data_IF_003159239025
#
_entry.id   IF_003159239025
#
_cell.length_a   1.000
_cell.length_b   1.000
_cell.length_c   1.000
_cell.angle_alpha   90.00
_cell.angle_beta   90.00
_cell.angle_gamma   90.00
#
_symmetry.space_group_name_H-M   'P 1'
#
loop_
_entity.id
_entity.type
_entity.pdbx_description
1 polymer ?
#
# COMPACT_ATOMS: atom_id res chain seq x y z
N UNK A 1 8.88 19.50 -2.37
CA UNK A 1 8.59 18.17 -2.01
C UNK A 1 8.35 17.29 -3.43
N UNK A 2 7.97 16.09 -3.55
CA UNK A 2 7.70 15.32 -4.04
C UNK A 2 6.08 15.25 -3.97
N UNK A 3 5.63 15.30 -4.81
CA UNK A 3 4.06 15.30 -4.62
C UNK A 3 3.42 13.48 -4.15
N UNK A 4 2.92 13.79 -2.79
CA UNK A 4 2.42 12.42 -1.68
C UNK A 4 1.61 11.87 -2.76
N UNK A 5 1.52 10.80 -2.69
CA UNK A 5 0.43 10.06 -2.98
C UNK A 5 -0.98 9.77 -1.94
N UNK A 6 -1.91 10.47 -2.64
CA UNK A 6 -3.10 10.13 -1.98
C UNK A 6 -4.14 8.78 -2.30
N UNK A 7 -3.90 8.24 -0.79
CA UNK A 7 -4.92 7.23 -0.37
C UNK A 7 -6.23 7.37 0.19
N UNK A 8 -7.11 7.24 -0.18
CA UNK A 8 -8.56 7.22 0.56
C UNK A 8 -8.94 6.34 0.26
N UNK A 9 -10.04 5.72 1.50
CA UNK A 9 -10.49 4.75 1.30
C UNK A 9 -12.07 5.28 0.80
N UNK A 10 -12.87 4.17 0.30
CA UNK A 10 -14.44 4.43 -0.66
C UNK A 10 -15.11 5.83 -0.36
N UNK A 11 -15.15 5.89 1.08
CA UNK A 11 -15.78 6.92 1.57
C UNK A 11 -15.56 8.15 1.59
N UNK A 12 -14.13 8.45 1.02
CA UNK A 12 -13.94 9.68 0.63
C UNK A 12 -12.87 10.12 1.98
N UNK A 13 -12.52 9.43 3.06
CA UNK A 13 -11.47 9.75 4.22
C UNK A 13 -9.99 9.31 3.69
N UNK A 14 -9.15 10.47 4.18
CA UNK A 14 -8.23 9.32 3.71
C UNK A 14 -7.13 8.34 4.30
N UNK A 15 -6.31 7.26 4.40
CA UNK A 15 -6.15 6.57 4.32
C UNK A 15 -6.48 4.65 3.89
N UNK A 16 -6.43 3.93 3.87
CA UNK A 16 -6.79 2.80 3.42
C UNK A 16 -7.45 1.88 4.63
N UNK A 17 -8.66 1.44 4.29
CA UNK A 17 -9.60 0.27 5.44
C UNK A 17 -8.16 -0.77 5.27
N UNK A 18 -8.06 -1.15 6.61
CA UNK A 18 -6.80 -2.18 7.13
C UNK A 18 -7.71 -3.16 7.86
N UNK A 19 -8.22 -4.69 7.63
CA UNK A 19 -9.04 -5.75 7.75
C UNK A 19 -8.15 -6.27 8.52
N UNK A 20 -8.17 -6.21 10.05
CA UNK A 20 -6.89 -7.09 10.70
C UNK A 20 -7.84 -8.16 11.15
N UNK A 21 -7.15 -9.97 10.49
CA UNK A 21 -7.26 -11.00 10.99
C UNK A 21 -6.76 -11.36 12.34
N UNK A 22 -7.42 -12.54 13.48
CA UNK A 22 -6.67 -13.37 14.03
C UNK A 22 -6.17 -14.62 13.43
N UNK A 23 -5.24 -14.74 12.71
CA UNK A 23 -5.26 -15.97 12.08
C UNK A 23 -4.58 -15.86 10.48
N UNK A 24 -3.64 -16.85 10.29
CA UNK A 24 -4.07 -16.88 8.71
C UNK A 24 -4.85 -16.96 7.33
N UNK A 25 -4.09 -16.80 6.36
CA UNK A 25 -5.49 -16.66 5.18
C UNK A 25 -6.79 -16.09 4.86
N UNK A 26 -6.81 -14.71 5.71
CA UNK A 26 -7.62 -14.01 5.89
C UNK A 26 -9.02 -14.37 6.23
N UNK A 27 -8.65 -15.58 7.40
CA UNK A 27 -10.03 -16.45 7.88
C UNK A 27 -10.46 -15.46 9.37
N UNK A 28 -11.44 -15.69 9.83
CA UNK A 28 -12.54 -15.59 10.88
C UNK A 28 -13.32 -14.04 10.30
N UNK A 29 -13.52 -13.28 11.52
CA UNK A 29 -14.27 -12.01 11.50
C UNK A 29 -12.62 -10.87 11.80
N UNK A 30 -12.71 -10.01 10.94
CA UNK A 30 -11.76 -9.06 10.93
C UNK A 30 -12.29 -7.91 11.70
N UNK A 31 -11.12 -7.30 12.35
CA UNK A 31 -11.46 -5.84 12.70
C UNK A 31 -10.80 -4.89 11.70
N UNK A 32 -11.74 -3.85 11.62
CA UNK A 32 -11.45 -2.88 10.73
C UNK A 32 -10.84 -1.57 11.19
N UNK A 33 -9.55 -1.06 10.67
CA UNK A 33 -9.16 0.06 11.04
C UNK A 33 -9.54 1.24 9.52
N UNK A 34 -9.15 2.45 10.06
CA UNK A 34 -8.38 3.27 8.64
C UNK A 34 -7.09 3.51 9.24
N UNK A 35 -6.20 2.88 8.54
CA UNK A 35 -4.62 3.20 8.45
C UNK A 35 -4.22 4.40 7.35
N UNK A 36 -3.60 5.51 8.25
CA UNK A 36 -2.96 6.47 7.77
C UNK A 36 -1.48 6.52 7.07
N UNK A 37 -0.82 5.27 7.23
CA UNK A 37 0.60 5.17 6.83
C UNK A 37 0.74 3.55 6.67
N UNK A 38 1.31 3.50 5.48
CA UNK A 38 1.74 1.79 5.51
C UNK A 38 2.67 1.18 5.52
N UNK A 39 3.63 1.60 6.71
CA UNK A 39 4.80 1.39 7.59
C UNK A 39 4.31 0.57 9.01
N UNK A 40 4.24 -0.60 8.59
CA UNK A 40 4.20 -1.10 9.64
C UNK A 40 5.16 -1.89 9.87
N UNK A 41 5.80 -1.11 11.64
CA UNK A 41 6.50 -1.49 12.17
C UNK A 41 5.66 -2.65 13.31
N UNK A 42 5.51 -3.75 13.19
CA UNK A 42 4.63 -4.81 13.99
C UNK A 42 4.64 -4.31 15.64
N UNK A 43 5.61 -2.95 16.00
CA UNK A 43 5.39 -2.80 17.15
C UNK A 43 3.66 -2.43 17.85
N UNK A 44 3.18 -1.75 16.78
CA UNK A 44 1.62 -1.39 17.40
C UNK A 44 0.57 -2.63 16.83
N UNK A 45 0.87 -3.75 16.65
CA UNK A 45 0.22 -4.89 16.66
C UNK A 45 -0.24 -6.14 17.85
N UNK A 46 -1.25 -6.30 18.56
CA UNK A 46 -1.15 -7.02 19.81
C UNK A 46 -0.93 -8.60 19.62
N UNK A 47 -0.60 -8.88 18.61
CA UNK A 47 -0.22 -10.65 17.96
C UNK A 47 0.58 -10.29 16.95
N UNK A 48 1.88 -10.92 17.62
CA UNK A 48 3.32 -10.86 17.63
C UNK A 48 3.51 -11.63 16.23
N UNK A 49 2.37 -13.10 16.01
CA UNK A 49 2.76 -13.97 15.10
C UNK A 49 1.09 -14.49 14.63
N UNK A 50 0.91 -15.07 13.84
CA UNK A 50 0.08 -15.76 13.04
C UNK A 50 -1.22 -14.73 12.86
N UNK A 51 -1.07 -13.69 11.82
CA UNK A 51 -2.37 -12.69 12.07
C UNK A 51 -1.87 -12.92 10.73
N UNK A 52 -3.20 -12.13 9.73
CA UNK A 52 -3.16 -11.53 8.40
C UNK A 52 -3.89 -10.09 8.55
N UNK A 53 -3.44 -9.58 7.34
CA UNK A 53 -4.29 -8.04 7.45
C UNK A 53 -4.18 -8.01 5.84
N UNK A 54 -5.53 -7.15 5.30
CA UNK A 54 -6.14 -7.03 4.14
C UNK A 54 -5.84 -5.21 4.26
N UNK A 55 -5.26 -4.67 3.51
CA UNK A 55 -5.17 -2.92 3.19
C UNK A 55 -5.76 -2.89 1.56
N UNK A 56 -7.28 -2.04 1.73
CA UNK A 56 -7.41 -1.55 0.90
C UNK A 56 -7.81 -0.30 0.64
N UNK A 57 -8.10 0.35 -0.40
CA UNK A 57 -9.05 1.57 -0.96
C UNK A 57 -8.16 1.87 -2.26
N UNK A 58 -8.28 3.23 -2.56
CA UNK A 58 -7.86 4.19 -3.47
C UNK A 58 -6.87 5.05 -3.71
N UNK A 59 -6.04 4.82 -4.75
CA UNK A 59 -4.98 5.65 -5.15
C UNK A 59 -5.55 6.65 -6.48
N UNK A 60 -4.79 8.03 -5.56
CA UNK A 60 -5.33 8.83 -6.70
C UNK A 60 -3.51 9.72 -6.94
N UNK A 61 -3.82 9.84 -8.29
CA UNK A 61 -2.48 10.11 -8.76
C UNK A 61 -2.36 11.46 -9.26
N UNK A 62 -0.96 12.24 -8.40
CA UNK A 62 -1.08 13.63 -8.68
C UNK A 62 -0.46 13.75 -10.19
N UNK A 63 -0.21 12.87 -10.59
CA UNK A 63 1.04 13.34 -12.03
C UNK A 63 1.05 12.42 -13.07
N UNK A 64 0.98 12.66 -14.40
CA UNK A 64 1.16 11.59 -15.19
C UNK A 64 2.56 11.48 -15.49
N UNK A 65 3.04 10.29 -14.53
CA UNK A 65 4.79 10.15 -14.14
C UNK A 65 4.33 8.36 -14.51
N UNK A 66 5.72 8.00 -14.77
CA UNK A 66 6.11 6.48 -14.06
C UNK A 66 6.08 6.52 -12.94
N UNK A 67 5.66 5.68 -12.25
CA UNK A 67 5.81 4.99 -10.69
C UNK A 67 6.46 3.82 -10.62
N UNK A 68 7.33 3.88 -9.81
CA UNK A 68 7.63 2.33 -9.35
C UNK A 68 7.41 2.28 -7.88
N UNK A 69 6.56 1.14 -7.66
CA UNK A 69 6.51 0.52 -6.37
C UNK A 69 7.59 -0.43 -5.99
N UNK A 70 7.61 -0.42 -4.87
CA UNK A 70 8.60 -1.42 -3.69
C UNK A 70 7.79 -2.20 -2.95
N UNK A 71 7.88 -3.32 -2.43
CA UNK A 71 7.04 -4.09 -1.51
C UNK A 71 7.95 -4.81 -0.95
N UNK A 72 8.24 -4.61 0.51
CA UNK A 72 9.44 -5.64 1.53
C UNK A 72 8.22 -6.09 2.43
N UNK A 73 8.33 -7.49 2.35
CA UNK A 73 8.12 -8.03 3.44
C UNK A 73 8.63 -9.18 4.48
N UNK A 74 8.19 -9.68 5.90
CA UNK A 74 8.55 -10.74 6.43
C UNK A 74 7.18 -10.94 7.14
N UNK A 75 6.37 -12.28 6.74
CA UNK A 75 6.46 -13.01 5.59
C UNK A 75 6.01 -12.91 4.34
N UNK A 76 4.69 -13.12 3.60
CA UNK A 76 4.19 -13.21 2.20
C UNK A 76 3.62 -11.91 2.41
N UNK A 77 3.58 -11.20 1.40
CA UNK A 77 2.79 -9.96 0.71
C UNK A 77 2.54 -10.41 -0.43
N UNK A 78 1.06 -9.63 -1.15
CA UNK A 78 0.57 -9.49 -2.29
C UNK A 78 -0.06 -8.38 -2.48
N UNK A 79 -0.09 -7.69 -3.66
CA UNK A 79 -0.05 -6.25 -4.53
C UNK A 79 -0.66 -6.50 -5.08
N UNK A 80 -2.22 -6.02 -5.01
CA UNK A 80 -3.06 -5.61 -6.57
C UNK A 80 -3.52 -3.93 -6.79
N UNK A 81 -3.13 -3.75 -8.21
CA UNK A 81 -3.20 -2.43 -8.31
C UNK A 81 -4.87 -2.92 -9.89
N UNK A 82 -5.59 -2.37 -9.70
CA UNK A 82 -6.97 -2.54 -10.23
C UNK A 82 -7.48 -3.91 -10.40
N UNK A 83 -7.42 -4.69 -8.96
CA UNK A 83 -7.38 -6.26 -9.19
C UNK A 83 -6.07 -6.85 -9.74
N UNK A 84 -5.57 -6.60 -10.44
CA UNK A 84 -4.72 -6.61 -11.56
C UNK A 84 -3.53 -7.22 -10.04
N UNK A 85 -2.89 -8.56 -10.14
CA UNK A 85 -1.42 -9.43 -9.48
C UNK A 85 -0.58 -8.45 -9.75
N UNK A 86 0.25 -7.27 -9.48
CA UNK A 86 1.33 -6.64 -9.65
C UNK A 86 2.62 -7.20 -9.55
N UNK A 87 2.98 -7.88 -7.79
CA UNK A 87 3.35 -7.92 -7.01
C UNK A 87 3.18 -9.41 -6.10
N UNK A 88 3.91 -10.35 -6.31
CA UNK A 88 3.27 -11.18 -5.02
C UNK A 88 4.69 -12.45 -4.74
N UNK A 89 5.03 -11.83 -3.35
CA UNK A 89 5.85 -12.60 -2.57
C UNK A 89 5.53 -13.42 -1.52
N UNK A 90 5.95 -15.02 -1.66
CA UNK A 90 5.45 -15.78 -0.92
C UNK A 90 6.31 -16.18 0.68
N UNK A 91 7.26 -15.13 0.37
CA UNK A 91 8.62 -15.77 1.72
C UNK A 91 9.18 -14.75 1.89
N UNK A 92 9.86 -14.27 3.04
CA UNK A 92 10.68 -13.46 3.43
C UNK A 92 11.65 -12.82 2.97
N UNK A 93 12.13 -11.47 2.26
CA UNK A 93 13.48 -11.23 1.32
C UNK A 93 13.94 -9.71 2.06
N UNK A 94 15.21 -9.99 2.20
CA UNK A 94 15.66 -8.49 2.25
C UNK A 94 15.95 -7.64 1.26
N UNK A 95 15.30 -8.31 0.31
CA UNK A 95 15.74 -7.89 -1.65
C UNK A 95 14.18 -7.22 -1.73
N UNK A 96 13.78 -6.20 -1.84
CA UNK A 96 11.91 -5.59 -2.38
C UNK A 96 11.73 -5.67 -3.30
N UNK A 97 10.65 -6.79 -4.07
CA UNK A 97 10.17 -6.56 -5.14
C UNK A 97 9.87 -5.17 -5.65
N UNK A 98 10.44 -4.98 -6.74
CA UNK A 98 9.72 -4.03 -7.57
C UNK A 98 8.89 -4.11 -8.94
N UNK A 99 7.76 -2.95 -9.01
CA UNK A 99 7.19 -2.48 -10.34
C UNK A 99 7.13 -1.38 -10.64
N UNK A 100 7.68 -1.07 -11.92
CA UNK A 100 7.31 0.18 -12.79
C UNK A 100 5.83 -0.07 -13.42
N UNK A 101 5.10 1.32 -12.98
CA UNK A 101 3.84 1.66 -14.19
C UNK A 101 3.72 2.80 -14.25
N UNK A 102 3.04 3.14 -15.45
CA UNK A 102 2.34 4.20 -16.05
C UNK A 102 1.07 4.38 -14.96
N UNK A 103 0.95 5.70 -14.66
CA UNK A 103 -0.06 5.85 -13.77
C UNK A 103 -0.16 7.70 -14.20
N UNK A 104 -1.72 7.93 -14.37
CA UNK A 104 -2.38 8.84 -15.18
C UNK A 104 -2.81 9.68 -14.18
N UNK A 105 -2.74 11.07 -14.26
CA UNK A 105 -2.72 12.16 -13.49
C UNK A 105 -4.12 12.25 -13.28
N UNK A 106 -5.07 12.28 -12.19
CA UNK A 106 -6.22 12.46 -11.88
C UNK A 106 -7.08 11.30 -11.85
N UNK A 107 -6.22 10.24 -12.20
CA UNK A 107 -7.24 8.74 -12.29
C UNK A 107 -7.05 8.16 -11.16
N UNK A 108 -8.15 7.87 -10.68
CA UNK A 108 -7.97 6.62 -9.19
C UNK A 108 -8.08 5.30 -9.87
N UNK A 109 -6.80 4.95 -8.57
CA UNK A 109 -6.70 3.38 -8.93
C UNK A 109 -7.15 2.32 -8.11
N UNK A 110 -7.66 1.15 -7.82
CA UNK A 110 -8.12 0.10 -6.84
C UNK A 110 -6.67 -0.34 -6.29
N UNK A 111 -6.72 0.14 -5.42
CA UNK A 111 -5.29 -1.18 -4.05
C UNK A 111 -5.43 -1.91 -3.47
N UNK A 112 -4.94 -3.12 -3.47
CA UNK A 112 -5.42 -3.88 -2.07
C UNK A 112 -3.87 -4.35 -2.11
N UNK A 113 -3.37 -5.04 -0.83
CA UNK A 113 -2.09 -5.54 -0.75
C UNK A 113 -2.62 -6.24 0.55
N UNK A 114 -2.20 -7.61 0.10
CA UNK A 114 -2.81 -8.63 1.18
C UNK A 114 -0.84 -9.37 1.77
N UNK A 115 -1.17 -9.10 3.17
CA UNK A 115 -0.31 -9.30 4.06
C UNK A 115 -0.57 -10.38 5.42
N UNK A 116 0.52 -11.27 5.36
CA UNK A 116 0.40 -12.24 6.14
C UNK A 116 1.88 -12.58 7.07
N UNK A 117 1.52 -12.76 8.13
CA UNK A 117 2.33 -13.21 9.13
C UNK A 117 2.87 -14.17 9.93
N UNK A 118 3.36 -15.43 9.52
CA UNK A 118 3.44 -16.79 10.35
C UNK A 118 4.41 -16.56 11.81
N UNK A 119 5.70 -16.41 11.56
CA UNK A 119 5.93 -16.86 12.64
C UNK A 119 7.38 -15.41 12.75
N UNK A 120 8.06 -15.38 14.05
CA UNK A 120 9.31 -14.13 14.56
C UNK A 120 8.73 -12.85 13.77
N UNK A 121 9.77 -11.85 13.58
CA UNK A 121 9.34 -10.60 13.18
C UNK A 121 9.02 -10.21 11.60
N UNK A 122 7.91 -9.82 12.09
CA UNK A 122 7.10 -9.43 10.82
C UNK A 122 7.61 -7.80 10.44
N UNK A 123 8.09 -7.14 9.30
CA UNK A 123 7.69 -6.37 8.57
C UNK A 123 6.59 -6.28 7.36
N UNK A 124 6.57 -4.91 6.95
CA UNK A 124 5.69 -4.49 5.61
C UNK A 124 6.46 -2.99 4.95
N UNK A 125 6.68 -3.07 4.09
CA UNK A 125 6.85 -1.76 3.45
C UNK A 125 6.29 -1.73 2.41
N UNK A 126 5.17 -0.94 1.97
CA UNK A 126 5.28 -0.32 0.50
C UNK A 126 5.73 1.34 0.37
N UNK A 127 6.64 1.03 -0.76
CA UNK A 127 7.01 2.72 -0.84
C UNK A 127 7.21 2.55 -2.58
N UNK A 128 6.30 4.27 -2.93
CA UNK A 128 6.96 4.13 -4.35
C UNK A 128 7.42 5.94 -4.65
N UNK A 129 8.57 5.67 -5.60
CA UNK A 129 9.09 6.56 -6.52
C UNK A 129 8.51 7.44 -7.39
N UNK A 130 8.87 8.71 -8.01
CA UNK A 130 8.42 9.10 -9.22
C UNK A 130 9.74 8.75 -9.81
N UNK A 131 9.51 8.03 -10.83
CA UNK A 131 10.61 8.32 -12.38
C UNK A 131 11.30 9.80 -12.66
N UNK A 132 12.33 9.77 -12.53
CA UNK A 132 12.85 11.34 -13.34
C UNK A 132 13.94 11.38 -14.33
N UNK A 133 13.83 12.16 -15.34
CA UNK A 133 15.41 12.46 -16.21
C UNK A 133 16.05 10.62 -16.40
N UNK A 134 16.78 10.59 -16.78
CA UNK A 134 17.53 9.37 -16.84
C UNK A 134 17.42 7.91 -15.30
N UNK A 135 16.12 7.93 -15.52
CA UNK A 135 15.93 7.07 -14.32
C UNK A 135 15.80 7.00 -12.99
N UNK A 136 16.11 8.27 -12.93
CA UNK A 136 16.43 8.41 -11.22
C UNK A 136 15.53 8.42 -10.65
N UNK A 137 15.23 7.73 -9.12
CA UNK A 137 14.19 7.64 -8.62
C UNK A 137 14.09 8.94 -7.07
N UNK A 138 13.16 9.51 -7.61
CA UNK A 138 12.51 10.41 -6.21
C UNK A 138 11.60 9.76 -5.69
N UNK A 139 12.18 9.23 -4.62
CA UNK A 139 11.35 8.57 -3.44
C UNK A 139 10.48 9.81 -2.54
N UNK A 140 8.86 9.21 -2.84
CA UNK A 140 8.07 9.55 -1.74
C UNK A 140 7.71 8.91 -0.72
N UNK A 141 7.78 8.95 0.70
CA UNK A 141 6.92 8.31 1.74
C UNK A 141 5.45 8.38 1.24
N UNK A 142 5.12 7.10 1.56
CA UNK A 142 3.50 6.65 1.21
C UNK A 142 3.22 7.62 2.54
N UNK A 143 2.83 9.13 2.63
CA UNK A 143 2.11 9.56 3.33
C UNK A 143 0.94 10.15 2.78
N UNK A 144 -0.15 9.50 3.44
CA UNK A 144 -1.79 10.08 3.59
C UNK A 144 -1.31 11.51 2.74
N UNK A 145 -2.11 12.14 2.48
CA UNK A 145 -2.20 13.87 1.64
C UNK A 145 -3.34 14.45 3.48
N UNK A 146 -2.88 15.11 3.86
CA UNK A 146 -3.85 16.29 4.78
C UNK A 146 -5.49 16.32 4.23
N UNK A 147 -6.13 15.86 4.85
CA UNK A 147 -7.39 16.00 5.29
C UNK A 147 -7.79 17.48 4.71
N UNK A 148 -8.64 17.95 3.55
CA UNK A 148 -8.84 19.04 2.94
C UNK A 148 -7.75 19.02 1.30
N UNK A 149 -6.80 18.85 1.60
CA UNK A 149 -6.58 18.61 0.14
C UNK A 149 -6.76 17.79 -1.23
N UNK A 150 -7.40 18.98 -1.90
CA UNK A 150 -8.08 18.63 -3.16
C UNK A 150 -7.48 18.27 -3.98
N UNK A 151 -8.15 16.73 -4.43
CA UNK A 151 -7.55 16.43 -5.62
C UNK A 151 -9.21 16.09 -6.22
N UNK A 152 -9.63 16.35 -7.27
CA UNK A 152 -10.95 16.35 -8.21
C UNK A 152 -10.78 14.58 -8.08
N UNK A 153 -11.50 14.22 -8.15
CA UNK A 153 -12.13 12.85 -8.51
C UNK A 153 -12.96 12.31 -9.71
N UNK A 154 -11.86 12.34 -10.69
CA UNK A 154 -12.53 12.38 -12.48
C UNK A 154 -13.04 11.10 -12.18
N UNK A 155 -14.74 10.95 -11.75
CA UNK A 155 -15.33 10.03 -12.42
C UNK A 155 -15.87 9.91 -13.83
N UNK A 156 -14.83 9.29 -14.55
CA UNK A 156 -15.15 8.92 -16.26
C UNK A 156 -16.06 7.36 -15.82
#
# INVERSE_FOLDING_TARGET
EPASLSFRVESGKNGLNALYYKGQEFKGSPTMKIEKQLNLKLKDFSAKEYFSVIYEGLLIMPEDVRYQFQLKSDDGSHFFLNEKSVIYQLHASDVPIKINTDLKKNKTYYIRVHFQQRKSAAYFLLKSAKVVGNEKLQWADIDFVPEGSFFPLSLE
#
